data_IF_329486580289
#
_entry.id   IF_329486580289
#
_cell.length_a   1.000
_cell.length_b   1.000
_cell.length_c   1.000
_cell.angle_alpha   90.00
_cell.angle_beta   90.00
_cell.angle_gamma   90.00
#
_symmetry.space_group_name_H-M   'P 1'
#
loop_
_entity.id
_entity.type
_entity.pdbx_description
1 polymer ?
#
# COMPACT_ATOMS: atom_id res chain seq x y z
N UNK A 1 3.13 1.05 14.35
CA UNK A 1 3.30 -0.21 14.06
C UNK A 1 3.15 -0.10 12.15
N UNK A 2 3.51 -1.21 11.52
CA UNK A 2 3.72 -0.85 10.04
C UNK A 2 3.05 -2.12 9.27
N UNK A 3 1.93 -2.51 7.68
CA UNK A 3 1.86 -2.70 7.41
C UNK A 3 2.08 -2.64 6.03
N UNK A 4 2.61 -3.75 5.31
CA UNK A 4 3.23 -4.08 3.98
C UNK A 4 1.95 -4.54 2.96
N UNK A 5 1.25 -3.84 2.29
CA UNK A 5 0.16 -4.97 1.39
C UNK A 5 0.66 -4.55 -0.26
N UNK A 6 0.61 -5.69 -0.40
CA UNK A 6 1.26 -6.13 -2.34
C UNK A 6 0.27 -7.02 -2.70
N UNK A 7 -0.88 -7.08 -3.50
CA UNK A 7 -2.23 -8.38 -4.09
C UNK A 7 -1.84 -7.72 -5.34
N UNK A 8 -1.71 -8.89 -6.11
CA UNK A 8 -2.37 -9.16 -7.55
C UNK A 8 -3.83 -8.93 -7.64
N UNK A 9 -4.65 -9.73 -7.12
CA UNK A 9 -6.24 -9.47 -6.65
C UNK A 9 -6.52 -7.90 -5.61
N UNK A 10 -7.18 -6.84 -6.18
CA UNK A 10 -7.33 -6.16 -5.81
C UNK A 10 -8.62 -5.62 -4.65
N UNK A 11 -9.60 -7.28 -4.56
CA UNK A 11 -10.78 -7.07 -4.26
C UNK A 11 -10.70 -7.14 -2.69
N UNK A 12 -11.41 -6.09 -2.41
CA UNK A 12 -11.59 -6.00 -0.81
C UNK A 12 -10.30 -5.07 -0.22
N UNK A 13 -9.22 -4.97 -1.45
CA UNK A 13 -8.43 -3.89 -0.39
C UNK A 13 -8.37 -2.89 0.05
N UNK A 14 -9.24 -2.09 -0.11
CA UNK A 14 -9.92 -0.71 0.18
C UNK A 14 -10.18 -1.06 1.64
N UNK A 15 -11.04 -1.90 2.24
CA UNK A 15 -11.70 -2.10 3.37
C UNK A 15 -10.61 -3.25 4.34
N UNK A 16 -9.87 -3.21 3.85
CA UNK A 16 -8.65 -4.55 4.86
C UNK A 16 -7.51 -2.75 5.08
N UNK A 17 -7.23 -2.39 4.29
CA UNK A 17 -6.50 -0.66 4.41
C UNK A 17 -7.36 0.14 5.31
N UNK A 18 -8.77 0.18 5.37
CA UNK A 18 -9.51 1.13 6.21
C UNK A 18 -9.48 0.39 7.94
N UNK A 19 -9.74 -1.04 8.13
CA UNK A 19 -9.32 -2.04 9.39
C UNK A 19 -7.77 -1.59 10.01
N UNK A 20 -7.11 -1.94 8.74
CA UNK A 20 -5.01 -1.74 9.60
C UNK A 20 -5.19 0.08 9.89
N UNK A 21 -5.71 1.13 9.32
CA UNK A 21 -5.72 2.49 9.67
C UNK A 21 -6.49 2.78 10.45
N UNK A 22 -7.60 1.87 11.33
CA UNK A 22 -8.01 2.16 12.03
C UNK A 22 -7.76 1.78 13.62
N UNK A 23 -6.67 1.04 13.18
CA UNK A 23 -5.81 0.23 14.22
C UNK A 23 -5.20 0.75 14.46
N UNK A 24 -4.40 1.72 13.66
CA UNK A 24 -2.82 2.38 14.02
C UNK A 24 -2.19 1.83 13.23
N UNK A 25 -2.40 0.99 11.77
CA UNK A 25 -1.25 0.58 11.04
C UNK A 25 -0.91 1.95 10.10
N UNK A 26 0.42 2.36 9.67
CA UNK A 26 1.01 2.98 8.97
C UNK A 26 1.04 1.92 7.50
N UNK A 27 0.32 2.32 6.58
CA UNK A 27 0.28 1.57 5.34
C UNK A 27 1.38 1.57 4.30
N UNK A 28 2.60 0.51 3.64
CA UNK A 28 3.18 0.78 2.93
C UNK A 28 2.82 -0.13 1.26
N UNK A 29 2.53 -0.16 0.53
CA UNK A 29 2.35 -0.34 -0.57
C UNK A 29 3.22 -0.52 -2.20
N UNK A 30 3.21 -0.85 -3.15
CA UNK A 30 3.87 0.21 -3.98
C UNK A 30 2.81 -0.63 -5.02
N UNK A 31 3.57 0.05 -6.33
CA UNK A 31 2.64 -0.28 -8.03
C UNK A 31 0.93 -0.55 -7.81
N UNK A 32 0.30 -1.71 -8.49
CA UNK A 32 -0.97 -1.52 -8.41
C UNK A 32 -1.47 -1.26 -7.21
N UNK A 33 -1.10 -2.07 -6.02
CA UNK A 33 -1.57 -1.58 -4.51
C UNK A 33 -2.07 -0.51 -4.22
N UNK A 34 -0.82 0.16 -4.05
CA UNK A 34 -0.43 1.36 -3.62
C UNK A 34 -1.48 2.51 -4.71
N UNK A 35 -1.52 2.31 -5.55
CA UNK A 35 -2.69 3.42 -6.54
C UNK A 35 -4.25 2.95 -6.03
N UNK A 36 -4.41 1.24 -5.51
CA UNK A 36 -5.84 1.43 -5.35
C UNK A 36 -6.09 2.07 -3.77
N UNK A 37 -4.88 1.73 -2.86
CA UNK A 37 -5.45 2.55 -1.69
C UNK A 37 -5.60 3.87 -2.08
N UNK A 38 -4.38 4.45 -2.48
CA UNK A 38 -4.33 5.82 -2.42
C UNK A 38 -5.54 6.24 -3.63
N UNK A 39 -6.44 6.04 -4.12
CA UNK A 39 -7.76 6.21 -4.86
C UNK A 39 -8.97 6.49 -4.12
N UNK A 40 -9.06 5.86 -3.05
CA UNK A 40 -9.86 5.93 -1.49
C UNK A 40 -9.71 7.10 -0.64
N UNK A 41 -10.72 8.21 -0.89
CA UNK A 41 -10.64 9.36 0.31
C UNK A 41 -10.62 9.29 1.81
N UNK A 42 -9.49 9.62 2.43
CA UNK A 42 -8.60 9.37 3.84
C UNK A 42 -8.34 8.06 4.09
N UNK A 43 -7.54 7.30 2.69
CA UNK A 43 -6.38 6.62 2.86
C UNK A 43 -5.08 6.91 2.32
N UNK A 44 -3.91 6.57 2.97
CA UNK A 44 -3.00 6.78 1.93
C UNK A 44 -1.79 5.54 3.09
N UNK A 45 -1.50 5.24 1.38
CA UNK A 45 0.05 4.35 1.75
C UNK A 45 1.13 5.19 0.96
N UNK A 46 2.26 4.47 1.88
CA UNK A 46 3.66 4.88 1.73
C UNK A 46 4.39 4.29 0.49
N UNK A 47 4.54 4.46 -0.62
CA UNK A 47 5.62 3.82 -1.23
C UNK A 47 6.78 2.82 -0.85
N UNK A 48 6.94 1.77 -1.45
CA UNK A 48 8.00 1.25 -0.70
C UNK A 48 9.14 1.64 -0.96
N UNK A 49 9.12 2.07 -2.11
CA UNK A 49 10.79 3.46 -2.58
C UNK A 49 11.13 4.35 -1.63
N UNK A 50 9.94 4.93 -0.74
CA UNK A 50 10.19 5.81 -0.01
C UNK A 50 10.72 4.90 1.11
N UNK A 51 10.55 4.23 1.54
CA UNK A 51 10.85 3.35 2.64
C UNK A 51 12.58 2.78 2.82
N UNK A 52 12.72 2.26 1.69
CA UNK A 52 14.05 1.86 1.33
C UNK A 52 15.15 2.53 0.44
N UNK A 53 14.51 3.72 -0.17
CA UNK A 53 15.56 4.70 -0.97
C UNK A 53 16.16 4.28 -2.60
N UNK A 54 14.91 3.26 -2.53
CA UNK A 54 15.67 2.36 -4.20
C UNK A 54 14.30 2.88 -5.08
N UNK A 55 14.16 3.20 -5.98
CA UNK A 55 13.12 2.74 -7.23
C UNK A 55 12.92 1.42 -7.62
N UNK A 56 11.79 1.45 -8.09
CA UNK A 56 11.24 0.56 -8.71
C UNK A 56 12.17 -0.27 -10.08
N UNK A 57 12.55 -1.65 -10.10
CA UNK A 57 13.59 -1.80 -11.20
C UNK A 57 12.94 -3.53 -11.52
N UNK A 58 13.82 -3.51 -12.79
CA UNK A 58 13.07 -5.07 -13.32
C UNK A 58 11.82 -5.36 -13.69
N UNK A 59 10.61 -4.41 -13.91
CA UNK A 59 9.45 -4.85 -14.00
C UNK A 59 9.08 -5.55 -12.38
N UNK A 60 9.36 -4.76 -11.31
CA UNK A 60 9.16 -5.33 -9.96
C UNK A 60 10.03 -6.96 -9.57
N UNK A 61 11.15 -7.05 -9.85
CA UNK A 61 11.65 -8.14 -9.62
C UNK A 61 12.83 -7.72 -8.71
#
# INVERSE_FOLDING_TARGET
>A
MKALVSVYDKVGIVELALVLKAKGYELISTGGSSKAINSHEGLSATEVAEVTGFSEMLDGR
#
